data_IF_534124032864
#
_entry.id   IF_534124032864
#
_cell.length_a   1.000
_cell.length_b   1.000
_cell.length_c   1.000
_cell.angle_alpha   90.00
_cell.angle_beta   90.00
_cell.angle_gamma   90.00
#
_symmetry.space_group_name_H-M   'P 1'
#
loop_
_entity.id
_entity.type
_entity.pdbx_description
1 polymer ?
#
# COMPACT_ATOMS: atom_id res chain seq x y z
N UNK A 1 -2.46 -18.57 -4.70
CA UNK A 1 -2.96 -17.97 -3.43
C UNK A 1 -3.89 -18.11 -2.35
N UNK A 2 -4.28 -18.41 -1.07
CA UNK A 2 -5.41 -18.81 -0.32
C UNK A 2 -5.52 -17.38 0.81
N UNK A 3 -6.46 -17.46 0.85
CA UNK A 3 -6.92 -16.36 2.06
C UNK A 3 -7.27 -17.03 2.80
N UNK A 4 -6.52 -16.64 4.24
CA UNK A 4 -6.85 -17.62 5.23
C UNK A 4 -8.03 -16.63 6.40
N UNK A 5 -9.02 -17.44 6.85
CA UNK A 5 -9.73 -16.47 7.67
C UNK A 5 -8.78 -16.40 8.94
N UNK A 6 -9.53 -14.97 9.35
CA UNK A 6 -8.71 -14.39 10.99
C UNK A 6 -8.95 -15.32 12.09
N UNK A 7 -8.59 -16.54 12.18
CA UNK A 7 -8.64 -17.59 13.75
C UNK A 7 -8.65 -16.62 14.77
N UNK A 8 -9.32 -16.94 15.73
CA UNK A 8 -9.47 -16.28 17.09
C UNK A 8 -7.71 -16.42 17.42
N UNK A 9 -7.06 -17.67 17.57
CA UNK A 9 -5.54 -17.32 18.17
C UNK A 9 -4.30 -16.28 16.91
N UNK A 10 -5.05 -16.24 15.73
CA UNK A 10 -4.42 -15.08 15.25
C UNK A 10 -4.88 -13.56 15.52
N UNK A 11 -6.11 -13.07 15.99
CA UNK A 11 -6.64 -12.28 16.68
C UNK A 11 -5.87 -11.72 17.75
N UNK A 12 -6.17 -12.89 18.31
CA UNK A 12 -5.48 -12.79 19.83
C UNK A 12 -3.71 -11.93 19.92
N UNK A 13 -3.10 -12.95 18.96
CA UNK A 13 -1.39 -12.22 18.97
C UNK A 13 -1.68 -11.00 18.03
N UNK A 14 -2.50 -10.53 17.27
CA UNK A 14 -2.62 -8.96 16.61
C UNK A 14 -2.92 -7.96 18.01
N UNK A 15 -3.77 -8.11 18.86
CA UNK A 15 -3.97 -7.52 19.57
C UNK A 15 -2.69 -7.37 20.91
N UNK A 16 -2.27 -8.62 21.06
CA UNK A 16 -1.51 -8.94 22.42
C UNK A 16 0.31 -7.94 21.38
N UNK A 17 0.52 -8.05 20.35
CA UNK A 17 1.23 -7.84 19.66
C UNK A 17 1.64 -5.98 19.48
N UNK A 18 -0.20 -5.39 19.61
CA UNK A 18 -0.20 -4.06 19.23
C UNK A 18 -0.20 -3.90 17.43
N UNK A 19 -1.14 -4.62 17.00
CA UNK A 19 -1.01 -4.57 15.80
C UNK A 19 -2.56 -4.52 15.34
N UNK A 20 -2.85 -5.14 15.74
CA UNK A 20 -4.75 -4.57 15.71
C UNK A 20 -5.21 -4.29 17.70
N UNK A 21 -6.73 -3.62 17.25
CA UNK A 21 -7.03 -2.89 19.04
C UNK A 21 -8.67 -2.78 18.37
N UNK A 22 -9.86 -2.95 19.81
CA UNK A 22 -10.55 -2.82 19.50
C UNK A 22 -10.89 -1.25 19.03
N UNK A 23 -10.29 0.17 19.06
CA UNK A 23 -9.94 1.29 18.50
C UNK A 23 -9.67 1.03 17.08
N UNK A 24 -9.54 -0.02 16.45
CA UNK A 24 -8.74 -0.02 14.97
C UNK A 24 -10.08 0.83 14.58
N UNK A 25 -10.07 1.63 13.31
CA UNK A 25 -11.17 1.89 12.47
C UNK A 25 -11.69 0.95 11.75
N UNK A 26 -11.48 -0.19 11.70
CA UNK A 26 -11.76 -1.72 10.52
C UNK A 26 -11.94 -2.62 11.89
N UNK A 27 -12.95 -3.31 11.78
CA UNK A 27 -13.29 -4.48 12.22
C UNK A 27 -12.32 -5.53 12.27
N UNK A 28 -12.12 -6.59 12.83
CA UNK A 28 -11.38 -7.16 12.81
C UNK A 28 -12.07 -8.60 11.98
N UNK A 29 -13.05 -8.48 11.49
CA UNK A 29 -13.94 -9.28 10.25
C UNK A 29 -13.51 -9.11 9.13
N UNK A 30 -13.25 -7.69 9.04
CA UNK A 30 -13.19 -7.22 7.75
C UNK A 30 -11.91 -7.21 7.29
N UNK A 31 -10.56 -7.85 7.83
CA UNK A 31 -9.32 -8.30 7.59
C UNK A 31 -9.17 -9.85 7.36
N UNK A 32 -8.40 -9.96 6.25
CA UNK A 32 -8.07 -11.47 5.93
C UNK A 32 -6.45 -11.42 6.00
N UNK A 33 -6.05 -12.26 6.09
CA UNK A 33 -4.58 -13.38 5.70
C UNK A 33 -4.58 -13.69 4.13
N UNK A 34 -3.74 -13.19 3.97
CA UNK A 34 -2.95 -13.71 2.23
C UNK A 34 -2.04 -14.79 2.13
N UNK A 35 -2.03 -15.86 1.86
CA UNK A 35 -0.43 -16.22 1.71
C UNK A 35 0.34 -15.69 0.42
N UNK A 36 1.22 -15.29 0.13
CA UNK A 36 1.75 -14.70 -1.13
C UNK A 36 3.03 -15.29 -1.32
N UNK A 37 3.55 -15.99 -2.43
CA UNK A 37 4.75 -15.87 -3.14
C UNK A 37 5.39 -15.19 -3.63
N UNK A 38 6.69 -14.90 -3.85
CA UNK A 38 7.37 -13.72 -4.30
C UNK A 38 8.42 -14.50 -4.47
N UNK A 39 9.53 -13.71 -5.14
CA UNK A 39 11.18 -13.48 -5.94
C UNK A 39 11.59 -12.86 -4.92
N UNK A 40 12.76 -13.61 -4.31
CA UNK A 40 13.63 -12.81 -3.10
C UNK A 40 15.10 -12.61 -4.18
N UNK A 41 15.83 -11.14 -3.87
CA UNK A 41 16.57 -10.87 -3.74
C UNK A 41 17.90 -11.62 -4.47
N UNK A 42 18.10 -13.19 -4.49
CA UNK A 42 18.27 -14.47 -4.69
C UNK A 42 18.08 -14.48 -5.93
N UNK A 43 16.73 -14.38 -6.65
CA UNK A 43 15.88 -14.94 -7.05
C UNK A 43 15.15 -16.21 -7.12
N UNK A 44 14.87 -16.68 -6.00
CA UNK A 44 14.83 -17.66 -5.23
C UNK A 44 12.84 -17.29 -5.07
N UNK A 45 12.30 -18.29 -5.45
CA UNK A 45 11.02 -18.49 -5.10
C UNK A 45 10.69 -19.10 -3.23
N UNK A 46 10.27 -18.01 -2.86
CA UNK A 46 9.45 -17.61 -1.42
C UNK A 46 8.29 -18.23 -1.54
N UNK A 47 7.57 -18.71 -0.59
CA UNK A 47 6.49 -18.85 -0.64
C UNK A 47 5.40 -19.30 1.00
N UNK A 48 6.07 -18.34 2.33
CA UNK A 48 6.42 -17.99 3.34
C UNK A 48 5.92 -16.76 3.40
N UNK A 49 5.48 -15.75 2.74
CA UNK A 49 4.90 -14.72 2.43
C UNK A 49 3.88 -14.30 3.04
N UNK A 50 3.57 -13.52 4.02
CA UNK A 50 2.00 -13.37 4.91
C UNK A 50 1.79 -11.82 4.78
N UNK A 51 0.45 -11.43 4.44
CA UNK A 51 0.18 -10.12 4.71
C UNK A 51 -1.42 -10.16 4.79
N UNK A 52 -1.65 -8.35 5.94
CA UNK A 52 -3.34 -8.98 5.96
C UNK A 52 -3.57 -7.74 5.05
N UNK A 53 -4.53 -7.97 4.99
CA UNK A 53 -5.64 -6.52 4.45
C UNK A 53 -7.06 -6.16 4.21
N UNK A 54 -7.56 -5.45 4.20
CA UNK A 54 -9.52 -5.62 3.95
C UNK A 54 -9.77 -6.01 3.12
N UNK A 55 -11.04 -7.35 3.69
CA UNK A 55 -11.44 -8.05 2.92
C UNK A 55 -12.02 -7.85 1.56
N UNK A 56 -12.66 -6.59 0.96
CA UNK A 56 -12.69 -6.40 -0.20
C UNK A 56 -11.64 -6.00 -1.21
N UNK A 57 -10.35 -5.84 -0.54
CA UNK A 57 -9.07 -5.78 -1.47
C UNK A 57 -8.57 -6.92 -1.90
N UNK A 58 -8.87 -8.00 -0.98
CA UNK A 58 -7.48 -9.30 -1.15
C UNK A 58 -7.57 -9.84 -2.78
N UNK A 59 -8.48 -9.86 -3.63
CA UNK A 59 -8.20 -10.67 -4.87
C UNK A 59 -7.00 -9.28 -5.59
N UNK A 60 -7.28 -7.84 -5.11
CA UNK A 60 -6.45 -6.89 -5.89
C UNK A 60 -4.94 -7.06 -5.55
N UNK A 61 -4.79 -7.59 -4.55
CA UNK A 61 -4.10 -7.63 -3.82
C UNK A 61 -3.19 -8.84 -3.99
N UNK A 62 -3.57 -10.15 -4.33
CA UNK A 62 -3.33 -10.96 -4.65
C UNK A 62 -3.16 -10.89 -6.01
N UNK A 63 -3.40 -10.35 -7.13
CA UNK A 63 -3.09 -10.34 -8.56
C UNK A 63 -2.27 -9.26 -8.49
N UNK A 64 -1.93 -7.59 -7.68
CA UNK A 64 -0.21 -7.09 -7.61
C UNK A 64 0.58 -8.24 -7.67
N UNK A 65 0.45 -9.16 -6.29
CA UNK A 65 1.53 -10.09 -6.09
C UNK A 65 2.07 -10.98 -6.97
N UNK A 66 0.79 -11.51 -7.68
CA UNK A 66 1.21 -12.63 -8.72
C UNK A 66 1.99 -11.82 -10.06
N UNK A 67 1.31 -10.59 -10.39
CA UNK A 67 1.99 -9.86 -11.24
C UNK A 67 3.33 -9.76 -10.79
N UNK A 68 3.55 -9.36 -9.87
CA UNK A 68 5.07 -9.14 -9.35
C UNK A 68 6.31 -10.32 -9.52
N UNK A 69 5.41 -11.54 -9.13
CA UNK A 69 6.13 -12.70 -9.28
C UNK A 69 6.52 -12.94 -10.46
N UNK A 70 5.25 -12.79 -11.31
CA UNK A 70 5.85 -13.07 -12.65
C UNK A 70 6.67 -12.01 -13.68
N UNK A 71 6.60 -10.97 -13.14
CA UNK A 71 8.10 -9.94 -13.20
C UNK A 71 9.11 -10.76 -13.10
N UNK A 72 9.19 -11.48 -11.91
CA UNK A 72 10.60 -11.32 -10.43
C UNK A 72 10.85 -10.18 -10.34
N UNK A 73 10.25 -9.33 -9.64
CA UNK A 73 10.10 -8.23 -8.95
C UNK A 73 11.05 -8.68 -7.34
N UNK A 74 11.91 -8.31 -7.04
CA UNK A 74 12.46 -8.91 -5.59
C UNK A 74 12.11 -8.36 -5.11
N UNK A 75 12.02 -8.86 -3.28
CA UNK A 75 11.28 -8.88 -2.65
C UNK A 75 11.67 -9.49 -1.75
N UNK A 76 12.24 -8.46 -0.31
CA UNK A 76 13.35 -9.29 0.70
C UNK A 76 12.71 -10.48 1.50
N UNK A 77 11.23 -9.59 1.82
CA UNK A 77 10.40 -10.40 2.53
C UNK A 77 8.96 -10.19 2.61
N UNK A 78 8.11 -10.51 3.34
CA UNK A 78 6.67 -9.84 3.37
C UNK A 78 6.12 -10.40 4.88
N UNK A 79 6.70 -10.35 5.69
CA UNK A 79 5.86 -10.61 6.68
C UNK A 79 4.81 -9.73 7.64
N UNK A 80 3.67 -10.28 8.22
CA UNK A 80 3.08 -9.61 8.97
C UNK A 80 3.88 -8.63 10.13
N UNK A 81 2.86 -7.46 10.35
CA UNK A 81 3.27 -6.61 11.41
C UNK A 81 3.72 -7.22 13.02
N UNK A 82 3.09 -8.31 13.56
CA UNK A 82 3.11 -9.04 14.77
C UNK A 82 4.45 -9.35 14.68
N UNK A 83 4.67 -9.92 13.79
CA UNK A 83 6.60 -10.10 14.10
C UNK A 83 7.39 -9.21 14.43
N UNK A 84 7.05 -8.05 14.61
CA UNK A 84 7.77 -6.61 14.66
C UNK A 84 6.69 -6.31 16.31
N UNK A 85 6.23 -6.37 16.88
CA UNK A 85 5.12 -5.85 17.25
C UNK A 85 4.38 -4.39 17.32
N UNK A 86 3.86 -4.44 15.72
CA UNK A 86 3.24 -3.14 15.52
C UNK A 86 4.57 -1.92 15.24
N UNK A 87 6.42 -2.80 15.29
CA UNK A 87 6.94 -1.40 15.07
C UNK A 87 7.32 -0.95 13.81
N UNK A 88 6.90 0.06 13.32
CA UNK A 88 7.29 0.51 11.72
C UNK A 88 8.94 0.23 11.59
N UNK A 89 9.75 1.27 12.47
CA UNK A 89 10.82 1.27 12.40
C UNK A 89 12.11 -0.16 12.51
N UNK A 90 11.41 -1.18 13.14
CA UNK A 90 11.98 -2.57 12.75
C UNK A 90 11.61 -2.90 12.07
N UNK A 91 10.40 -3.24 11.37
CA UNK A 91 10.00 -3.42 10.13
C UNK A 91 10.52 -2.95 8.58
N UNK A 92 10.88 -1.95 8.76
CA UNK A 92 11.69 -0.93 7.56
C UNK A 92 12.61 -1.49 7.94
N UNK A 93 13.54 -1.44 9.07
CA UNK A 93 15.15 -1.55 9.58
C UNK A 93 15.67 -2.93 8.34
N UNK A 94 14.28 -4.03 8.70
CA UNK A 94 14.39 -5.59 8.61
C UNK A 94 14.14 -5.38 6.85
N UNK A 95 14.27 -3.92 6.09
CA UNK A 95 14.00 -4.07 5.08
C UNK A 95 11.78 -5.14 4.38
N UNK A 96 11.58 -5.35 5.31
CA UNK A 96 9.74 -5.89 5.48
C UNK A 96 8.81 -5.31 4.65
N UNK A 97 8.22 -5.99 3.35
CA UNK A 97 7.29 -5.81 2.55
C UNK A 97 6.02 -5.71 3.87
N UNK A 98 5.28 -4.92 3.85
CA UNK A 98 3.94 -5.19 4.50
C UNK A 98 2.80 -4.15 4.92
N UNK A 99 1.48 -4.36 5.04
CA UNK A 99 0.23 -3.62 5.23
C UNK A 99 -0.89 -3.79 5.73
N UNK A 100 -1.08 -4.47 6.76
CA UNK A 100 -2.00 -3.82 7.78
C UNK A 100 -0.92 -3.85 9.29
N UNK A 101 -1.27 -2.09 9.87
CA UNK A 101 -0.74 -1.86 10.98
C UNK A 101 -1.56 -0.78 11.78
N UNK A 102 -2.16 -1.10 12.67
CA UNK A 102 -3.26 -0.22 13.31
C UNK A 102 -2.77 0.87 14.35
N UNK A 103 -2.34 2.08 13.34
CA UNK A 103 -1.65 2.48 13.99
C UNK A 103 -2.09 4.33 14.05
N UNK A 104 -2.21 5.50 14.04
CA UNK A 104 -2.62 6.84 14.01
C UNK A 104 -1.20 7.21 12.92
N UNK A 105 -1.49 8.50 12.49
CA UNK A 105 0.11 9.36 11.65
C UNK A 105 0.17 9.53 13.12
N UNK A 106 1.81 9.69 12.94
CA UNK A 106 2.82 10.27 13.51
C UNK A 106 2.09 11.80 13.92
N UNK A 107 2.15 12.50 15.86
CA UNK A 107 1.38 13.36 15.39
C UNK A 107 0.42 13.81 15.49
N UNK A 108 -0.56 13.21 15.01
CA UNK A 108 -1.99 13.52 14.59
C UNK A 108 -3.15 12.13 14.89
N UNK A 109 -4.52 12.78 15.33
CA UNK A 109 -5.18 11.72 15.73
C UNK A 109 -5.61 10.80 14.40
N UNK A 110 -5.59 11.08 12.83
CA UNK A 110 -6.18 10.55 11.84
C UNK A 110 -5.12 8.92 11.98
N UNK A 111 -6.00 8.24 11.74
CA UNK A 111 -5.61 7.00 11.84
C UNK A 111 -4.94 6.30 10.15
N UNK A 112 -3.81 5.78 10.17
CA UNK A 112 -3.22 5.40 8.69
C UNK A 112 -3.77 4.47 8.14
N UNK A 113 -3.71 4.37 6.79
CA UNK A 113 -4.11 3.95 5.82
C UNK A 113 -4.09 2.21 5.88
N UNK A 114 -2.88 2.42 6.78
CA UNK A 114 -2.39 0.86 6.87
C UNK A 114 -3.18 0.64 8.45
N UNK A 115 -3.97 1.54 9.01
CA UNK A 115 -5.16 0.54 9.95
C UNK A 115 -6.46 0.15 9.40
N UNK A 116 -6.23 0.59 8.07
CA UNK A 116 -7.42 -0.32 7.42
C UNK A 116 -6.84 -1.39 5.98
N UNK A 117 -5.65 -1.57 6.41
CA UNK A 117 -5.48 -3.21 5.18
C UNK A 117 -5.33 -2.64 3.61
N UNK A 118 -5.12 -0.93 3.59
CA UNK A 118 -5.55 -0.74 2.28
C UNK A 118 -4.71 0.59 1.69
N UNK A 119 -3.11 0.29 2.05
CA UNK A 119 -1.57 0.69 2.21
C UNK A 119 -1.00 -0.35 2.17
N UNK A 120 0.40 -0.57 1.56
CA UNK A 120 1.09 -1.59 1.10
C UNK A 120 2.60 -1.06 0.89
N UNK A 121 3.34 -1.12 1.69
CA UNK A 121 5.14 -0.83 1.95
C UNK A 121 5.57 -1.99 1.14
N UNK A 122 6.61 -1.78 0.18
CA UNK A 122 7.40 -2.71 -0.96
C UNK A 122 9.32 -2.28 -0.77
N UNK A 123 9.92 -3.20 0.41
CA UNK A 123 10.86 -2.85 0.02
C UNK A 123 11.47 -1.81 0.81
N UNK A 124 11.17 -1.22 2.31
CA UNK A 124 11.60 -0.14 2.67
C UNK A 124 13.19 0.25 2.56
N UNK A 125 14.20 -0.66 2.57
CA UNK A 125 15.31 -0.07 2.23
C UNK A 125 16.07 0.43 0.65
N UNK A 126 15.42 -0.12 -0.35
CA UNK A 126 15.47 0.33 -1.41
C UNK A 126 14.48 1.09 -1.87
N UNK A 127 13.33 1.63 -0.90
CA UNK A 127 12.87 2.69 -0.95
C UNK A 127 12.32 3.26 -0.35
N UNK A 128 12.88 4.28 0.75
CA UNK A 128 13.50 4.84 1.68
C UNK A 128 12.00 5.45 2.14
N UNK A 129 11.45 5.99 2.72
CA UNK A 129 10.81 7.27 3.90
C UNK A 129 11.82 8.26 4.23
N UNK A 130 11.36 9.33 4.03
CA UNK A 130 12.24 10.77 3.76
C UNK A 130 11.24 12.09 4.37
N UNK A 131 11.40 12.32 5.47
CA UNK A 131 11.09 13.57 6.25
C UNK A 131 12.05 14.98 6.06
N UNK A 132 11.04 15.83 5.43
CA UNK A 132 12.42 16.82 5.25
C UNK A 132 11.84 18.00 6.06
N UNK A 133 12.94 18.72 6.78
CA UNK A 133 12.31 19.84 7.82
C UNK A 133 12.61 20.95 6.44
N UNK A 134 11.47 21.79 6.61
CA UNK A 134 10.98 22.81 5.68
C UNK A 134 11.65 24.19 6.15
N UNK A 135 12.17 24.39 7.58
CA UNK A 135 13.01 25.48 8.16
C UNK A 135 14.41 25.34 7.80
N UNK A 136 15.30 24.21 7.89
CA UNK A 136 16.29 24.06 7.81
C UNK A 136 16.64 23.49 6.87
N UNK A 137 16.16 22.29 5.77
CA UNK A 137 16.23 21.93 4.95
C UNK A 137 17.04 20.13 5.09
N UNK A 138 16.74 20.09 6.70
CA UNK A 138 17.34 18.68 7.09
C UNK A 138 16.46 17.39 6.78
N UNK A 139 17.08 16.99 5.53
CA UNK A 139 16.55 15.30 5.47
C UNK A 139 16.88 14.47 6.29
N UNK A 140 15.97 13.75 6.55
CA UNK A 140 16.50 12.50 7.91
C UNK A 140 15.65 11.48 6.83
N UNK A 141 16.11 10.26 6.42
CA UNK A 141 16.04 9.22 5.85
C UNK A 141 15.50 8.06 6.57
N UNK A 142 15.05 7.31 6.51
CA UNK A 142 14.45 5.91 7.06
C UNK A 142 13.89 4.37 6.20
N UNK A 143 14.66 3.89 6.39
CA UNK A 143 15.92 3.27 7.29
C UNK A 143 17.23 3.73 6.58
N UNK A 144 17.79 3.99 7.74
CA UNK A 144 19.61 5.36 7.33
C UNK A 144 20.18 4.23 6.23
N UNK A 145 19.99 3.12 6.16
CA UNK A 145 20.76 2.43 5.05
C UNK A 145 20.13 2.83 3.65
N UNK A 146 19.13 3.42 3.46
CA UNK A 146 18.41 3.76 2.19
C UNK A 146 18.61 5.09 1.65
N UNK A 147 19.47 5.53 2.45
CA UNK A 147 20.82 6.74 1.88
C UNK A 147 21.57 6.04 0.63
N UNK A 148 21.76 4.98 0.35
CA UNK A 148 22.08 4.68 -1.30
C UNK A 148 21.07 4.31 -2.15
N UNK A 149 19.79 4.40 -1.91
CA UNK A 149 18.86 4.46 -2.92
C UNK A 149 18.47 5.47 -3.00
N UNK A 150 18.51 6.96 -2.83
CA UNK A 150 17.91 8.13 -3.40
C UNK A 150 18.00 8.52 -4.28
N UNK A 151 19.52 8.00 -5.44
CA UNK A 151 19.73 8.44 -6.55
C UNK A 151 18.80 7.70 -6.96
N UNK A 152 17.43 8.28 -7.79
CA UNK A 152 16.43 7.33 -8.75
C UNK A 152 16.49 7.75 -9.67
N UNK A 153 17.68 8.34 -10.63
CA UNK A 153 18.07 7.93 -11.92
C UNK A 153 19.02 6.79 -12.01
N UNK A 154 19.41 6.17 -11.14
CA UNK A 154 20.02 5.15 -10.99
C UNK A 154 19.27 3.60 -10.23
N UNK A 155 18.63 3.26 -11.26
CA UNK A 155 17.55 1.89 -10.82
C UNK A 155 18.23 1.04 -10.60
N UNK A 156 18.52 0.35 -9.33
CA UNK A 156 18.52 -0.75 -8.71
C UNK A 156 17.56 -1.95 -8.49
N UNK A 157 17.72 -2.84 -8.54
CA UNK A 157 16.61 -4.18 -8.30
C UNK A 157 16.05 -3.84 -6.94
N UNK A 158 14.41 -3.96 -6.77
CA UNK A 158 13.85 -3.72 -5.90
C UNK A 158 13.27 -2.27 -5.68
N UNK A 159 13.43 -1.72 -6.82
CA UNK A 159 13.05 -0.31 -6.46
C UNK A 159 11.91 -0.12 -7.23
N UNK A 160 10.72 0.62 -6.93
CA UNK A 160 9.23 0.27 -7.16
C UNK A 160 9.03 0.70 -8.46
N UNK A 161 9.79 1.79 -8.72
CA UNK A 161 9.16 2.98 -10.03
C UNK A 161 8.45 1.89 -10.94
N UNK A 162 9.14 0.99 -11.38
CA UNK A 162 8.80 -0.22 -12.69
C UNK A 162 7.21 -1.05 -12.19
N UNK A 163 7.00 -1.27 -11.10
CA UNK A 163 5.88 -1.89 -10.07
C UNK A 163 4.48 -0.43 -10.13
N UNK A 164 4.52 0.82 -9.77
CA UNK A 164 3.74 1.55 -9.91
C UNK A 164 2.37 1.40 -10.82
N UNK A 165 2.65 1.30 -11.83
CA UNK A 165 1.71 1.09 -12.92
C UNK A 165 0.98 -0.57 -12.62
N UNK A 166 1.54 -1.25 -12.19
CA UNK A 166 0.78 -2.47 -11.08
C UNK A 166 -0.36 -2.03 -10.19
N UNK A 167 0.29 -1.47 -9.20
CA UNK A 167 -0.22 -1.33 -8.16
C UNK A 167 -1.53 -0.63 -8.70
N UNK A 168 -1.34 0.89 -9.08
CA UNK A 168 -2.51 1.43 -9.81
C UNK A 168 -3.12 0.73 -10.67
N UNK A 169 -2.84 -0.16 -11.49
CA UNK A 169 -4.08 -0.87 -11.81
C UNK A 169 -5.16 -1.88 -11.52
N UNK A 170 -4.92 -2.02 -10.25
CA UNK A 170 -5.43 -2.95 -8.91
C UNK A 170 -5.75 -1.79 -7.71
N UNK A 171 -5.80 -0.51 -8.46
CA UNK A 171 -6.63 0.54 -7.52
C UNK A 171 -5.75 1.14 -6.59
N UNK A 172 -4.89 0.57 -6.36
CA UNK A 172 -3.63 1.69 -5.31
C UNK A 172 -3.12 2.49 -6.52
N UNK A 173 -3.59 3.67 -6.62
CA UNK A 173 -2.90 5.15 -7.51
C UNK A 173 -2.51 5.84 -6.77
N UNK A 174 -2.33 5.88 -5.62
CA UNK A 174 -1.61 7.06 -4.85
C UNK A 174 -0.30 5.96 -4.74
N UNK A 175 1.05 6.57 -4.73
CA UNK A 175 2.28 6.32 -4.40
C UNK A 175 2.81 8.01 -3.35
N UNK A 176 3.44 7.28 -2.58
CA UNK A 176 4.24 8.25 -1.80
C UNK A 176 5.32 8.54 -2.02
N UNK A 177 5.99 8.47 -2.95
CA UNK A 177 7.00 8.89 -3.62
C UNK A 177 6.65 10.03 -4.60
N UNK A 178 5.64 10.32 -4.28
CA UNK A 178 4.72 11.45 -5.44
C UNK A 178 4.71 12.89 -4.60
N UNK A 179 4.74 12.41 -3.30
CA UNK A 179 4.14 13.61 -2.07
C UNK A 179 5.57 14.93 -2.06
N UNK A 180 5.38 15.49 -1.39
CA UNK A 180 5.98 16.82 -1.10
C UNK A 180 6.61 16.38 -0.08
N UNK A 181 6.07 16.50 1.04
CA UNK A 181 6.56 16.22 2.76
C UNK A 181 5.79 15.48 3.49
N UNK A 182 6.20 14.35 3.95
CA UNK A 182 7.70 13.85 3.25
C UNK A 182 7.37 12.72 2.02
N UNK A 183 8.17 12.84 1.26
CA UNK A 183 8.55 11.44 0.43
C UNK A 183 8.46 10.19 0.99
N UNK A 184 7.97 8.93 0.23
CA UNK A 184 7.51 7.60 0.88
C UNK A 184 7.61 6.90 -0.24
N UNK A 185 8.85 6.32 -0.42
CA UNK A 185 8.77 5.99 -1.66
C UNK A 185 8.46 4.74 -1.65
N UNK A 186 8.53 3.89 -0.61
CA UNK A 186 7.34 2.55 -0.34
C UNK A 186 6.35 2.12 -0.43
N UNK A 187 5.25 3.41 -0.24
CA UNK A 187 4.41 3.46 0.30
C UNK A 187 3.29 3.32 -1.09
N UNK A 188 2.35 2.27 -0.87
CA UNK A 188 1.46 2.70 -2.11
C UNK A 188 -0.31 2.69 -1.37
N UNK A 189 -1.43 3.02 -1.99
CA UNK A 189 -2.16 2.96 -0.75
C UNK A 189 -3.86 3.10 -2.35
N UNK A 190 -4.46 2.99 -1.69
CA UNK A 190 -6.09 3.20 -2.13
C UNK A 190 -6.24 5.09 -1.78
N UNK A 191 -6.60 6.29 -2.28
CA UNK A 191 -7.33 7.03 -2.07
C UNK A 191 -8.14 7.16 -0.80
N UNK A 192 -7.70 8.24 0.24
CA UNK A 192 -8.33 7.93 1.54
C UNK A 192 -10.06 8.07 1.66
N UNK A 193 -10.59 8.86 0.81
CA UNK A 193 -12.10 8.75 0.57
C UNK A 193 -12.67 7.25 0.12
N UNK A 194 -11.69 6.47 -0.82
CA UNK A 194 -12.31 5.71 -1.42
C UNK A 194 -12.21 4.40 0.17
N UNK A 195 -10.93 4.47 0.49
CA UNK A 195 -10.38 3.40 1.91
C UNK A 195 -12.17 3.70 2.69
N UNK A 196 -12.22 4.66 3.15
CA UNK A 196 -13.20 5.21 4.10
C UNK A 196 -14.21 4.71 3.83
N UNK A 197 -15.02 4.66 2.50
CA UNK A 197 -16.07 4.24 1.89
C UNK A 197 -16.20 2.59 2.09
N UNK A 198 -15.11 2.13 1.45
CA UNK A 198 -15.03 0.69 1.66
C UNK A 198 -15.57 0.10 3.02
N UNK A 199 -14.76 0.63 4.10
CA UNK A 199 -14.81 0.30 5.64
C UNK A 199 -16.20 0.56 5.61
N UNK A 200 -17.06 1.31 4.93
CA UNK A 200 -18.30 1.61 5.77
C UNK A 200 -19.07 0.85 4.71
N UNK A 201 -18.76 0.10 3.91
CA UNK A 201 -19.72 -0.34 3.35
C UNK A 201 -19.82 -2.11 3.64
N UNK A 202 -21.16 -2.66 3.22
CA UNK A 202 -20.75 -4.61 3.66
C UNK A 202 -19.87 -4.98 2.50
N UNK A 203 -19.47 -6.14 2.90
CA UNK A 203 -18.33 -6.24 1.89
C UNK A 203 -18.70 -7.12 0.01
N UNK A 204 -19.78 -6.92 -0.10
CA UNK A 204 -20.65 -7.75 -1.25
C UNK A 204 -20.62 -6.12 -2.18
N UNK A 205 -21.69 -5.17 -1.66
CA UNK A 205 -21.47 -3.73 -2.42
C UNK A 205 -20.04 -2.69 -2.17
N UNK A 206 -19.21 -3.15 -1.43
CA UNK A 206 -17.56 -2.65 -1.62
C UNK A 206 -17.04 -3.27 -2.69
N UNK A 207 -16.86 -4.62 -2.47
CA UNK A 207 -16.73 -5.23 -3.75
C UNK A 207 -16.97 -4.68 -5.28
N UNK A 208 -18.54 -4.54 -5.51
CA UNK A 208 -18.91 -4.43 -6.55
C UNK A 208 -18.54 -2.82 -6.62
N UNK A 209 -17.89 -1.80 -5.78
CA UNK A 209 -17.83 -0.18 -6.15
C UNK A 209 -16.43 -0.55 -6.25
N UNK A 210 -15.35 -1.23 -6.16
CA UNK A 210 -14.26 -1.35 -6.24
C UNK A 210 -13.57 -2.10 -7.48
N UNK A 211 -14.69 -2.59 -8.00
CA UNK A 211 -14.63 -3.08 -9.20
C UNK A 211 -14.91 -2.10 -10.29
N UNK A 212 -15.76 -1.12 -9.79
CA UNK A 212 -16.80 -0.19 -11.01
C UNK A 212 -15.42 1.03 -10.87
N UNK A 213 -14.78 1.47 -10.02
CA UNK A 213 -13.03 2.20 -9.53
C UNK A 213 -12.16 1.77 -10.39
N UNK A 214 -11.99 0.55 -10.74
CA UNK A 214 -10.50 -0.09 -11.13
C UNK A 214 -10.67 -0.21 -12.89
N UNK A 215 -12.18 -0.07 -13.29
CA UNK A 215 -12.54 0.08 -14.49
C UNK A 215 -12.05 1.53 -14.76
N UNK A 216 -13.26 2.17 -14.36
CA UNK A 216 -12.55 4.05 -14.44
C UNK A 216 -11.07 4.56 -14.33
N UNK A 217 -10.32 3.63 -13.38
CA UNK A 217 -8.83 3.57 -13.79
C UNK A 217 -7.87 3.28 -14.63
N UNK A 218 -9.27 1.90 -15.40
CA UNK A 218 -8.33 1.65 -16.18
C UNK A 218 -8.55 2.13 -17.69
N UNK A 219 -9.78 3.02 -17.88
CA UNK A 219 -10.26 3.46 -18.98
C UNK A 219 -9.72 5.12 -18.41
N UNK A 220 -9.66 5.37 -18.07
CA UNK A 220 -8.56 6.99 -17.88
C UNK A 220 -7.04 6.61 -17.94
N UNK A 221 -6.67 5.07 -18.02
CA UNK A 221 -5.37 5.02 -18.14
C UNK A 221 -5.53 4.81 -20.31
N UNK A 222 -6.23 4.39 -20.79
CA UNK A 222 -6.49 3.86 -22.09
C UNK A 222 -6.72 5.81 -22.50
N UNK A 223 -7.47 6.39 -22.23
CA UNK A 223 -7.56 8.10 -22.81
C UNK A 223 -6.36 8.75 -22.30
N UNK A 224 -5.98 8.87 -21.27
CA UNK A 224 -4.71 9.21 -21.06
C UNK A 224 -3.27 8.95 -21.59
N UNK A 225 -3.54 7.60 -22.08
CA UNK A 225 -2.49 7.57 -23.88
C UNK A 225 -2.56 8.67 -24.69
N UNK A 226 -3.65 9.34 -24.83
CA UNK A 226 -3.58 10.70 -25.59
C UNK A 226 -2.70 11.74 -25.28
N UNK A 227 -2.07 12.27 -23.99
CA UNK A 227 -1.71 13.50 -23.68
C UNK A 227 -0.80 13.53 -22.51
N UNK A 228 -0.14 12.36 -21.51
CA UNK A 228 0.63 13.46 -20.77
C UNK A 228 1.25 11.91 -19.66
N UNK A 229 1.93 10.99 -20.00
CA UNK A 229 2.67 9.98 -19.60
C UNK A 229 4.53 10.94 -19.58
N UNK A 230 4.60 12.17 -19.51
CA UNK A 230 5.63 12.97 -18.97
C UNK A 230 5.82 14.36 -18.39
N UNK A 231 4.23 14.88 -18.01
CA UNK A 231 4.02 16.37 -17.73
C UNK A 231 3.12 16.76 -16.29
N UNK A 232 2.32 15.64 -16.13
CA UNK A 232 1.49 15.74 -15.40
C UNK A 232 2.23 15.35 -13.59
N UNK A 233 2.48 16.55 -13.15
CA UNK A 233 2.61 16.66 -11.63
C UNK A 233 1.66 16.19 -11.23
N UNK A 234 1.63 15.38 -10.01
CA UNK A 234 1.13 14.46 -9.01
C UNK A 234 -0.73 15.29 -9.01
N UNK A 235 -1.19 14.86 -9.93
CA UNK A 235 -2.94 15.37 -9.57
C UNK A 235 -3.41 15.42 -8.29
N UNK A 236 -3.56 16.97 -7.96
CA UNK A 236 -4.01 17.42 -6.65
C UNK A 236 -4.82 16.37 -6.24
N UNK A 237 -4.85 15.79 -5.13
CA UNK A 237 -5.98 14.84 -4.37
C UNK A 237 -7.56 15.45 -4.74
N UNK A 238 -7.80 17.10 -4.74
CA UNK A 238 -8.85 17.33 -5.01
C UNK A 238 -9.66 17.51 -6.80
N UNK A 239 -8.77 16.95 -7.59
CA UNK A 239 -8.74 16.83 -9.04
C UNK A 239 -9.59 15.48 -9.24
N UNK A 240 -9.26 14.11 -8.78
CA UNK A 240 -10.07 12.92 -8.46
C UNK A 240 -11.17 13.20 -7.81
N UNK A 241 -11.23 13.83 -6.25
CA UNK A 241 -12.39 14.15 -6.47
C UNK A 241 -13.46 14.66 -7.10
N UNK A 242 -13.07 15.95 -7.83
CA UNK A 242 -14.24 15.96 -9.18
C UNK A 242 -14.36 15.39 -9.75
N UNK A 243 -13.51 14.31 -10.49
CA UNK A 243 -13.81 13.46 -11.52
C UNK A 243 -14.88 12.15 -11.14
N UNK A 244 -14.50 11.98 -9.67
CA UNK A 244 -15.48 10.80 -9.39
C UNK A 244 -16.90 11.25 -8.91
N UNK A 245 -17.03 12.62 -8.78
CA UNK A 245 -18.56 13.05 -8.10
C UNK A 245 -19.03 13.71 -9.75
N UNK A 246 -18.57 13.73 -10.80
CA UNK A 246 -19.43 13.47 -12.04
C UNK A 246 -19.34 12.21 -12.45
N UNK A 247 -18.39 11.45 -12.30
CA UNK A 247 -19.45 10.17 -12.83
C UNK A 247 -20.66 9.15 -12.17
N UNK A 248 -20.53 9.40 -10.50
CA UNK A 248 -21.21 8.92 -9.54
C UNK A 248 -22.48 9.66 -9.95
N UNK A 249 -22.81 11.27 -10.48
CA UNK A 249 -24.16 11.80 -10.83
C UNK A 249 -24.06 11.52 -12.14
N UNK A 250 -23.10 10.79 -13.60
CA UNK A 250 -23.59 10.48 -14.73
C UNK A 250 -24.31 9.18 -14.68
N UNK A 251 -24.56 7.94 -13.59
CA UNK A 251 -24.64 6.79 -13.52
C UNK A 251 -26.06 6.90 -12.82
N UNK A 252 -26.57 7.94 -12.77
CA UNK A 252 -27.92 7.93 -11.87
C UNK A 252 -29.46 8.47 -12.83
#
# INVERSE_FOLDING_TARGET
MANLPMDKAFVELLENTGVWSPDCPLAVERLVNLKISYCDFAGELRDDGLITVMDVLAESVERIFNELLEMRFPIEQIRSMHHYHGDDELSMGDNNSSSFNSRSIAGTKTFSIHSYGAAIDINPLQNPYLQIDEENGMVKVNPKKGWSYLNRRNRKAGMVEEIIPVFAQHGFVVWGGAWTTPIDYHHFQLPRFMVELLASLEPEEGRALLAQYMEVCHDLKADLKVEALLGVRAADPDSFRHIFAELICASA
#
